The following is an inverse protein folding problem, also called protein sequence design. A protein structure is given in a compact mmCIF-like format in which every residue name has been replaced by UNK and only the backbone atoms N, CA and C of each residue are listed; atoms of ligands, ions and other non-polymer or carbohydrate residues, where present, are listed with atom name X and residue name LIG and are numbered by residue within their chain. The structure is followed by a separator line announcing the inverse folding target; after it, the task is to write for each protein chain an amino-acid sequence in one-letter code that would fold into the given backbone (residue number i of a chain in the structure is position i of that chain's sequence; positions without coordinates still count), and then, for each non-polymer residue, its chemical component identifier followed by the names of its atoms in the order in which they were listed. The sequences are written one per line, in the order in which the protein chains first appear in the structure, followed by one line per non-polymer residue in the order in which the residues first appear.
data_IF_816691524590
#
_entry.id   IF_816691524590
#
_cell.length_a   1.000
_cell.length_b   1.000
_cell.length_c   1.000
_cell.angle_alpha   90.00
_cell.angle_beta   90.00
_cell.angle_gamma   90.00
#
_symmetry.space_group_name_H-M   'P 1'
#
loop_
_entity.id
_entity.type
_entity.pdbx_description
1 polymer ?
#
# COMPACT_ATOMS: atom_id res chain seq x y z
N UNK A 1 -29.91 8.60 -37.95
CA UNK A 1 -29.70 9.95 -37.72
C UNK A 1 -29.54 10.78 -36.03
N UNK A 2 -30.39 9.92 -35.56
CA UNK A 2 -30.19 9.80 -33.59
C UNK A 2 -28.84 9.56 -32.77
N UNK A 3 -28.31 8.73 -33.80
CA UNK A 3 -26.82 8.29 -32.76
C UNK A 3 -25.90 9.84 -32.96
N UNK A 4 -25.84 10.60 -33.43
CA UNK A 4 -24.73 11.73 -33.82
C UNK A 4 -25.07 12.72 -32.75
N UNK A 5 -26.44 12.83 -32.07
CA UNK A 5 -26.55 13.49 -31.30
C UNK A 5 -26.54 13.16 -29.61
N UNK A 6 -26.65 12.48 -29.53
CA UNK A 6 -26.19 11.04 -28.00
C UNK A 6 -24.81 11.24 -27.88
N UNK A 7 -23.87 11.36 -29.42
CA UNK A 7 -22.42 11.41 -29.26
C UNK A 7 -21.70 12.98 -28.48
N UNK A 8 -22.45 13.66 -29.61
CA UNK A 8 -21.81 15.58 -29.27
C UNK A 8 -22.90 15.59 -27.85
N UNK A 9 -23.44 15.09 -27.57
CA UNK A 9 -24.15 15.53 -26.02
C UNK A 9 -23.43 14.89 -24.97
N UNK A 10 -22.64 13.82 -24.80
CA UNK A 10 -21.68 12.91 -23.83
C UNK A 10 -20.16 13.94 -23.92
N UNK A 11 -19.85 14.25 -25.32
CA UNK A 11 -18.76 15.41 -25.13
C UNK A 11 -18.51 16.80 -24.61
N UNK A 12 -19.95 17.27 -25.01
CA UNK A 12 -19.89 18.59 -23.93
C UNK A 12 -20.24 18.50 -22.44
N UNK A 13 -20.01 17.51 -22.01
CA UNK A 13 -20.50 16.96 -20.46
C UNK A 13 -19.26 16.61 -19.86
N UNK A 14 -17.77 17.10 -20.28
CA UNK A 14 -16.68 17.00 -19.77
C UNK A 14 -15.93 18.07 -19.64
N UNK A 15 -16.66 18.93 -18.21
CA UNK A 15 -16.61 20.33 -18.09
C UNK A 15 -15.16 20.65 -18.24
N UNK A 16 -14.50 21.76 -18.63
CA UNK A 16 -13.29 21.98 -18.25
C UNK A 16 -11.94 21.32 -17.40
N UNK A 17 -12.45 19.74 -17.22
CA UNK A 17 -11.35 18.91 -16.52
C UNK A 17 -11.53 19.81 -14.91
N UNK A 18 -12.01 20.58 -14.41
CA UNK A 18 -12.12 21.36 -13.17
C UNK A 18 -11.82 20.21 -12.27
N UNK A 19 -13.17 19.73 -11.79
CA UNK A 19 -13.06 18.35 -10.89
C UNK A 19 -11.80 17.61 -10.73
N UNK A 20 -11.42 16.99 -12.04
CA UNK A 20 -10.01 16.17 -12.20
C UNK A 20 -8.34 17.57 -11.60
N UNK A 21 -9.00 18.61 -11.12
CA UNK A 21 -7.65 19.49 -11.31
C UNK A 21 -7.64 19.89 -9.59
N UNK A 22 -8.98 20.27 -9.28
CA UNK A 22 -9.76 20.31 -7.92
C UNK A 22 -8.83 19.01 -7.24
N UNK A 23 -9.32 17.59 -7.49
CA UNK A 23 -8.82 16.24 -7.12
C UNK A 23 -7.39 16.31 -6.92
N UNK A 24 -6.55 16.55 -8.01
CA UNK A 24 -5.13 16.42 -7.44
C UNK A 24 -4.64 18.00 -6.36
N UNK A 25 -5.23 19.02 -6.81
CA UNK A 25 -4.89 19.97 -5.63
C UNK A 25 -5.61 19.29 -4.54
N UNK A 26 -6.22 18.60 -4.09
CA UNK A 26 -6.91 17.71 -3.18
C UNK A 26 -5.66 16.77 -2.40
N UNK A 27 -5.42 16.12 -3.66
CA UNK A 27 -4.15 14.62 -3.63
C UNK A 27 -2.85 15.07 -2.70
N UNK A 28 -2.82 16.68 -3.20
CA UNK A 28 -1.37 17.72 -2.88
C UNK A 28 -1.30 17.88 -1.53
N UNK A 29 -2.85 18.58 -1.12
CA UNK A 29 -2.78 18.97 0.16
C UNK A 29 -2.85 17.40 1.27
N UNK A 30 -3.58 16.72 0.78
CA UNK A 30 -3.19 15.44 1.30
C UNK A 30 -1.74 14.92 1.84
N UNK A 31 -0.81 15.03 1.15
CA UNK A 31 0.43 14.44 0.99
C UNK A 31 1.17 15.63 1.93
N UNK A 32 0.73 17.07 1.77
CA UNK A 32 1.37 17.74 2.73
C UNK A 32 0.98 17.83 4.44
N UNK A 33 -0.29 17.73 4.35
CA UNK A 33 -0.69 16.70 6.17
C UNK A 33 -0.24 15.44 6.73
N UNK A 34 0.31 14.81 5.35
CA UNK A 34 0.55 13.78 5.89
C UNK A 34 2.49 13.87 6.41
N UNK A 35 3.04 14.76 5.47
CA UNK A 35 4.41 14.79 5.60
C UNK A 35 4.43 15.26 6.97
N UNK A 36 3.54 15.93 7.59
CA UNK A 36 3.47 16.84 8.94
C UNK A 36 3.32 15.82 10.17
N UNK A 37 2.78 14.50 9.87
CA UNK A 37 2.42 13.46 10.51
C UNK A 37 3.14 12.85 10.96
N UNK A 38 4.66 12.96 10.12
CA UNK A 38 5.67 11.78 9.98
C UNK A 38 6.68 11.70 11.23
N UNK A 39 6.36 10.98 12.03
CA UNK A 39 7.28 10.70 13.11
C UNK A 39 8.44 9.57 12.97
N UNK A 40 9.88 10.67 13.17
CA UNK A 40 11.29 10.29 12.63
C UNK A 40 11.59 8.97 13.37
N UNK A 41 11.34 9.11 14.55
CA UNK A 41 11.73 7.51 15.62
C UNK A 41 10.95 6.47 14.74
N UNK A 42 9.62 7.04 14.47
CA UNK A 42 8.55 5.55 13.99
C UNK A 42 8.85 5.31 12.50
N UNK A 43 9.93 6.09 11.91
CA UNK A 43 10.13 5.74 10.68
C UNK A 43 11.89 4.67 11.02
N UNK A 44 12.59 5.37 11.76
CA UNK A 44 13.94 4.95 12.00
C UNK A 44 13.75 3.49 12.88
N UNK A 45 12.73 3.14 13.23
CA UNK A 45 12.27 1.89 13.92
C UNK A 45 12.03 0.76 12.33
N UNK A 46 11.17 1.49 11.82
CA UNK A 46 10.73 0.76 10.52
C UNK A 46 11.64 0.11 10.01
N UNK A 47 12.84 0.97 9.45
CA UNK A 47 13.73 1.06 8.57
C UNK A 47 14.78 -0.15 9.46
N UNK A 48 14.97 0.07 10.55
CA UNK A 48 15.82 -0.83 11.46
C UNK A 48 15.59 -2.09 11.54
N UNK A 49 14.06 -2.38 12.01
CA UNK A 49 13.55 -3.37 11.83
C UNK A 49 13.83 -4.19 10.27
N UNK A 50 13.22 -3.66 8.82
CA UNK A 50 13.86 -4.39 7.88
C UNK A 50 15.15 -4.37 7.52
N UNK A 51 16.03 -4.03 8.48
CA UNK A 51 17.96 -4.09 8.19
C UNK A 51 18.06 -5.03 8.63
N UNK A 52 17.17 -4.84 9.72
CA UNK A 52 17.79 -6.53 10.84
C UNK A 52 17.07 -7.66 10.83
N UNK A 53 15.89 -7.88 10.17
CA UNK A 53 15.33 -8.90 9.34
C UNK A 53 15.77 -9.47 8.05
N UNK A 54 16.03 -10.93 8.41
CA UNK A 54 16.16 -11.51 7.13
C UNK A 54 15.42 -11.24 6.13
N UNK A 55 14.15 -11.53 6.05
CA UNK A 55 13.20 -11.67 4.93
C UNK A 55 11.91 -11.18 5.21
N UNK A 56 11.87 -9.80 4.14
CA UNK A 56 10.29 -9.09 4.49
C UNK A 56 9.22 -9.32 3.67
N UNK A 57 8.56 -10.10 4.46
CA UNK A 57 6.93 -10.24 4.34
C UNK A 57 5.84 -8.84 4.01
N UNK A 58 4.85 -8.18 3.16
CA UNK A 58 4.46 -7.56 2.82
C UNK A 58 2.60 -8.43 3.03
N UNK A 59 2.03 -7.53 3.51
CA UNK A 59 0.63 -7.60 3.22
C UNK A 59 -0.38 -6.28 3.14
N UNK A 60 -1.43 -6.63 2.39
CA UNK A 60 -2.34 -5.23 2.41
C UNK A 60 -3.71 -6.35 1.49
N UNK A 61 -4.86 -5.52 1.49
CA UNK A 61 -6.19 -6.00 1.05
C UNK A 61 -7.16 -4.97 -0.38
N UNK A 62 -7.34 -5.19 -1.00
CA UNK A 62 -7.68 -4.13 -2.48
C UNK A 62 -6.48 -3.62 -2.68
N UNK A 63 -6.97 -1.93 -2.69
CA UNK A 63 -5.80 -0.83 -2.66
C UNK A 63 -4.32 -1.02 -2.55
N UNK A 64 -4.73 -1.48 -0.88
CA UNK A 64 -3.76 -1.48 -0.09
C UNK A 64 -2.57 -2.79 -0.12
N UNK A 65 -3.09 -3.57 -1.07
CA UNK A 65 -2.43 -4.98 -1.90
C UNK A 65 -2.10 -4.48 -2.40
N UNK A 66 -2.34 -3.32 -3.69
CA UNK A 66 -1.10 -2.93 -4.83
C UNK A 66 -0.52 -1.90 -4.34
N UNK A 67 -0.45 -1.32 -3.33
CA UNK A 67 0.53 -0.44 -2.60
C UNK A 67 1.70 -1.15 -1.93
N UNK A 68 1.10 -2.24 -1.61
CA UNK A 68 2.36 -3.24 -0.60
C UNK A 68 2.99 -3.93 -1.73
N UNK A 69 2.28 -4.26 -2.81
CA UNK A 69 3.07 -4.78 -3.72
C UNK A 69 4.04 -4.18 -4.33
N UNK A 70 4.17 -2.88 -4.66
CA UNK A 70 4.59 -1.93 -5.34
C UNK A 70 5.86 -1.54 -4.43
N UNK A 71 5.39 -1.52 -3.03
CA UNK A 71 6.47 -1.45 -2.34
C UNK A 71 7.42 -2.56 -1.95
N UNK A 72 7.11 -4.03 -2.28
CA UNK A 72 7.60 -5.20 -1.83
C UNK A 72 8.60 -5.41 -3.36
N UNK A 73 7.93 -4.49 -4.68
CA UNK A 73 9.07 -3.92 -5.52
C UNK A 73 10.19 -3.42 -5.64
N UNK A 74 10.06 -2.62 -5.13
CA UNK A 74 10.97 -1.74 -5.01
C UNK A 74 11.94 -2.00 -3.81
N UNK A 75 11.71 -2.66 -2.60
CA UNK A 75 12.36 -3.58 -1.78
C UNK A 75 13.53 -4.64 -2.11
N UNK A 76 13.01 -5.43 -2.92
CA UNK A 76 14.07 -6.42 -4.01
C UNK A 76 14.45 -5.58 -4.96
N UNK A 77 14.12 -4.78 -5.39
CA UNK A 77 15.23 -3.52 -6.83
C UNK A 77 16.24 -3.07 -5.75
N UNK A 78 15.81 -3.21 -4.18
CA UNK A 78 17.11 -2.57 -2.95
C UNK A 78 17.83 -3.92 -2.65
N UNK A 79 17.65 -4.95 -2.97
CA UNK A 79 18.49 -6.45 -2.87
C UNK A 79 17.78 -7.18 -1.34
N UNK A 80 16.67 -6.64 -1.19
CA UNK A 80 16.04 -7.20 0.20
C UNK A 80 15.71 -8.65 -0.75
N UNK A 81 15.56 -9.61 0.19
CA UNK A 81 14.32 -10.32 -0.01
C UNK A 81 13.26 -10.63 0.64
N UNK A 82 12.17 -10.14 -0.45
CA UNK A 82 10.67 -9.92 -0.06
C UNK A 82 10.06 -10.67 -1.03
N UNK A 83 8.65 -10.86 -0.18
CA UNK A 83 7.79 -11.54 -0.19
C UNK A 83 6.27 -10.91 -0.18
N UNK A 84 5.52 -11.21 -1.02
CA UNK A 84 3.80 -10.76 -1.02
C UNK A 84 2.87 -11.77 -0.51
N UNK A 85 2.21 -11.55 0.95
CA UNK A 85 1.44 -12.95 1.52
C UNK A 85 0.29 -13.39 0.19
N UNK A 86 -0.26 -14.11 0.11
CA UNK A 86 -0.67 -14.93 -1.09
C UNK A 86 -0.85 -15.01 -2.10
N UNK A 87 0.90 -14.52 -2.24
CA UNK A 87 1.29 -15.08 -3.64
C UNK A 87 1.91 -16.51 -3.44
N UNK A 88 1.76 -17.02 -5.02
CA UNK A 88 2.22 -18.64 -4.84
C UNK A 88 3.60 -18.93 -4.56
N UNK A 89 5.08 -17.95 -4.85
CA UNK A 89 6.22 -18.50 -4.46
C UNK A 89 6.48 -17.93 -3.14
N UNK A 90 5.35 -18.05 -2.39
CA UNK A 90 5.70 -17.05 -1.46
C UNK A 90 5.98 -18.24 0.09
N UNK A 91 7.07 -18.32 0.79
CA UNK A 91 7.47 -19.13 1.61
C UNK A 91 6.72 -18.91 3.14
N UNK A 92 6.70 -19.93 3.72
CA UNK A 92 6.47 -19.74 5.16
C UNK A 92 7.26 -18.67 6.11
N UNK A 93 6.55 -17.88 6.85
CA UNK A 93 7.10 -17.12 7.62
C UNK A 93 7.92 -17.86 8.61
N UNK A 94 8.79 -17.19 9.36
CA UNK A 94 10.00 -17.70 10.29
C UNK A 94 9.82 -16.39 11.07
N UNK A 95 10.61 -16.75 12.28
CA UNK A 95 10.88 -15.94 13.10
C UNK A 95 11.62 -14.98 13.20
N UNK A 96 12.69 -14.96 12.65
CA UNK A 96 13.41 -13.87 12.11
C UNK A 96 13.26 -13.19 10.91
N UNK A 97 12.07 -13.42 10.53
CA UNK A 97 11.67 -12.51 8.98
C UNK A 97 10.57 -11.08 9.84
N UNK A 98 10.20 -10.39 8.89
CA UNK A 98 9.73 -8.88 9.44
C UNK A 98 8.34 -8.83 8.56
N UNK A 99 7.17 -8.88 9.22
CA UNK A 99 5.90 -8.74 8.32
C UNK A 99 5.24 -7.25 8.64
N UNK A 100 4.97 -6.99 7.34
CA UNK A 100 4.85 -5.28 7.29
C UNK A 100 3.29 -5.21 6.33
N UNK A 101 2.07 -5.09 7.58
CA UNK A 101 0.76 -4.86 7.10
C UNK A 101 0.46 -3.25 6.54
N UNK A 102 -0.29 -3.50 5.45
CA UNK A 102 -0.75 -2.00 4.87
C UNK A 102 -2.56 -1.94 5.46
N UNK A 103 -2.95 -1.43 5.99
CA UNK A 103 -3.86 -1.22 6.14
C UNK A 103 -4.60 0.17 6.75
N UNK A 104 -5.54 1.26 5.87
CA UNK A 104 -5.93 2.01 6.25
C UNK A 104 -6.64 2.51 7.50
N UNK A 105 -7.82 1.48 7.50
CA UNK A 105 -8.14 1.71 9.04
C UNK A 105 -7.89 0.94 10.17
N UNK A 106 -6.85 0.09 9.88
CA UNK A 106 -6.48 -0.52 11.02
C UNK A 106 -7.11 -2.13 11.24
N UNK A 107 -8.45 -2.19 10.56
CA UNK A 107 -9.77 -3.10 11.16
C UNK A 107 -9.44 -3.76 9.88
N UNK A 108 -8.89 -3.99 9.24
CA UNK A 108 -9.10 -5.34 7.64
C UNK A 108 -8.89 -6.39 8.46
N UNK A 109 -10.45 -7.19 8.80
CA UNK A 109 -10.06 -8.59 9.32
C UNK A 109 -9.28 -9.34 9.03
N UNK A 110 -8.90 -9.35 7.58
CA UNK A 110 -7.79 -10.23 6.72
C UNK A 110 -6.92 -10.22 7.09
N UNK A 111 -6.34 -8.80 7.26
CA UNK A 111 -4.68 -8.19 7.82
C UNK A 111 -4.65 -8.54 9.43
N UNK A 112 -5.38 -8.21 10.28
CA UNK A 112 -5.66 -8.28 11.66
C UNK A 112 -5.56 -9.55 12.29
N UNK A 113 -6.20 -10.51 11.32
CA UNK A 113 -5.78 -12.13 12.22
C UNK A 113 -4.57 -12.66 11.21
N UNK A 114 -4.12 -12.08 9.97
CA UNK A 114 -2.84 -12.41 9.86
C UNK A 114 -1.61 -11.89 10.14
N UNK A 115 -2.03 -10.61 10.91
CA UNK A 115 -1.08 -10.19 12.51
C UNK A 115 -1.13 -11.13 13.61
N UNK A 116 -2.03 -11.41 14.16
CA UNK A 116 -2.21 -12.79 15.26
C UNK A 116 -1.15 -13.95 14.68
N UNK A 117 -1.51 -14.68 13.58
CA UNK A 117 -0.62 -15.64 13.10
C UNK A 117 0.78 -15.43 13.31
N UNK A 118 1.24 -14.25 12.67
CA UNK A 118 2.42 -13.44 12.56
C UNK A 118 2.84 -13.49 13.98
N UNK A 119 2.46 -13.24 15.27
CA UNK A 119 2.88 -12.95 16.48
C UNK A 119 2.65 -14.37 17.12
N UNK A 120 2.08 -15.34 17.02
CA UNK A 120 2.30 -16.47 17.33
C UNK A 120 2.95 -17.55 17.21
N UNK A 121 3.52 -17.40 15.56
CA UNK A 121 4.89 -17.42 15.47
C UNK A 121 6.41 -17.15 15.66
N UNK A 122 6.36 -15.53 16.17
CA UNK A 122 7.23 -15.00 16.72
C UNK A 122 8.08 -14.48 16.02
N UNK A 123 7.36 -14.03 14.53
CA UNK A 123 8.02 -13.02 14.05
C UNK A 123 7.88 -11.60 14.30
N UNK A 124 8.31 -10.29 14.00
CA UNK A 124 7.67 -8.99 14.03
C UNK A 124 7.45 -8.36 12.93
#
# INVERSE_FOLDING_TARGET
MERDQFTHMKIDQVKDCEDVILSMEFIVENINEVIKLLDREAIKKMLQKILDGERVFVMGAGRSGLVAKAFAMRLMHLGFSVYVVGETTTPAVRPADVVIAISGSGETHSIADLGKIVKDIGST
#
